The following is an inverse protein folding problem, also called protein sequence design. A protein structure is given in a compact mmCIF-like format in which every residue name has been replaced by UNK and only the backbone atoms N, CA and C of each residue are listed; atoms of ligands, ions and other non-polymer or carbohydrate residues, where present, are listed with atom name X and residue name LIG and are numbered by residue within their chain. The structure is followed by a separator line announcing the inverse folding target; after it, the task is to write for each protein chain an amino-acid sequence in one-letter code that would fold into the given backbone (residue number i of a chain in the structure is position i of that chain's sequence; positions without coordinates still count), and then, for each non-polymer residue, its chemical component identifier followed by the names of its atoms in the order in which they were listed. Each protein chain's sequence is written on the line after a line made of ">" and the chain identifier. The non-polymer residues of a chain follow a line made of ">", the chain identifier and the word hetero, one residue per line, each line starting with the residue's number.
data_IF_058278068911
#
_entry.id   IF_058278068911
#
_cell.length_a   1.000
_cell.length_b   1.000
_cell.length_c   1.000
_cell.angle_alpha   90.00
_cell.angle_beta   90.00
_cell.angle_gamma   90.00
#
_symmetry.space_group_name_H-M   'P 1'
#
loop_
_entity.id
_entity.type
_entity.pdbx_description
1 polymer ?
#
# COMPACT_ATOMS: atom_id res chain seq x y z
N UNK A 1 -16.70 1.00 59.96
CA UNK A 1 -17.97 1.19 58.87
C UNK A 1 -17.36 2.52 58.34
N UNK A 2 -16.46 2.87 57.13
CA UNK A 2 -16.44 4.42 56.49
C UNK A 2 -15.33 4.24 55.65
N UNK A 3 -15.56 3.37 54.48
CA UNK A 3 -15.11 3.77 52.87
C UNK A 3 -13.57 4.67 53.09
N UNK A 4 -13.01 3.30 52.21
CA UNK A 4 -11.56 4.16 51.78
C UNK A 4 -12.36 4.14 50.26
N UNK A 5 -12.53 5.72 49.64
CA UNK A 5 -12.58 6.24 48.67
C UNK A 5 -11.33 6.14 47.60
N UNK A 6 -11.35 4.76 46.68
CA UNK A 6 -10.02 4.70 45.77
C UNK A 6 -10.95 5.59 44.10
N UNK A 7 -9.79 6.86 44.75
CA UNK A 7 -9.92 7.80 43.71
C UNK A 7 -9.08 7.06 42.47
N UNK A 8 -9.90 6.03 41.63
CA UNK A 8 -9.13 5.86 40.21
C UNK A 8 -9.40 7.34 39.16
N UNK A 9 -7.94 8.11 39.30
CA UNK A 9 -7.59 8.81 38.41
C UNK A 9 -7.61 8.19 37.01
N UNK A 10 -8.43 9.31 36.62
CA UNK A 10 -9.13 9.00 34.87
C UNK A 10 -7.58 9.04 34.36
N UNK A 11 -6.86 8.37 33.82
CA UNK A 11 -5.50 8.79 33.49
C UNK A 11 -5.64 8.72 32.08
N UNK A 12 -6.88 8.89 30.96
CA UNK A 12 -6.99 9.28 29.50
C UNK A 12 -7.55 10.33 29.58
N UNK A 13 -7.56 11.44 30.91
CA UNK A 13 -8.10 12.71 30.54
C UNK A 13 -6.67 13.51 31.27
N UNK A 14 -5.96 12.96 32.10
CA UNK A 14 -4.51 13.98 31.73
C UNK A 14 -3.58 13.35 31.03
N UNK A 15 -3.70 12.83 29.85
CA UNK A 15 -2.67 12.83 28.71
C UNK A 15 -3.29 13.78 27.50
N UNK A 16 -4.24 14.18 27.37
CA UNK A 16 -4.77 15.30 26.51
C UNK A 16 -4.84 16.63 27.12
N UNK A 17 -5.11 16.81 28.53
CA UNK A 17 -4.63 17.71 29.23
C UNK A 17 -3.44 18.16 29.35
N UNK A 18 -1.94 17.32 29.29
CA UNK A 18 -0.79 16.98 28.91
C UNK A 18 0.24 17.67 27.64
N UNK A 19 -0.76 17.14 26.73
CA UNK A 19 -0.79 17.71 25.24
C UNK A 19 -1.36 18.83 24.92
N UNK A 20 -2.42 19.24 25.38
CA UNK A 20 -2.97 20.55 25.38
C UNK A 20 -1.91 21.44 26.00
N UNK A 21 -2.04 20.99 27.24
CA UNK A 21 -0.45 22.26 28.30
C UNK A 21 1.12 22.09 27.09
N UNK A 22 0.82 21.33 26.67
CA UNK A 22 2.84 21.23 25.92
C UNK A 22 2.38 22.12 24.20
N UNK A 23 1.09 21.93 23.66
CA UNK A 23 0.77 22.11 22.54
C UNK A 23 0.21 24.04 22.60
N UNK A 24 -0.48 24.55 23.82
CA UNK A 24 -0.63 25.78 23.99
C UNK A 24 -2.08 26.40 23.28
N UNK A 25 -2.63 24.52 23.36
CA UNK A 25 -4.36 24.78 22.35
C UNK A 25 -5.45 24.53 23.52
N UNK A 26 -6.48 24.60 23.34
CA UNK A 26 -7.86 24.13 24.18
C UNK A 26 -7.85 22.94 23.60
N UNK A 27 -8.61 21.94 24.34
CA UNK A 27 -8.23 20.53 24.45
C UNK A 27 -9.38 20.08 23.36
N UNK A 28 -10.35 20.81 23.32
CA UNK A 28 -11.61 20.74 22.34
C UNK A 28 -10.78 21.48 20.83
N UNK A 29 -9.61 22.30 20.62
CA UNK A 29 -8.91 22.22 19.41
C UNK A 29 -8.11 21.75 19.52
N UNK A 30 -7.40 20.58 19.90
CA UNK A 30 -6.98 19.03 19.95
C UNK A 30 -7.65 18.62 19.15
N UNK A 31 -8.69 17.91 19.81
CA UNK A 31 -9.64 17.16 19.39
C UNK A 31 -10.40 16.85 18.42
N UNK A 32 -10.31 18.66 17.90
CA UNK A 32 -10.96 18.98 16.29
C UNK A 32 -9.95 18.80 15.15
N UNK A 33 -8.60 18.92 15.44
CA UNK A 33 -7.31 18.51 14.46
C UNK A 33 -7.51 16.95 13.97
N UNK A 34 -7.17 16.39 15.69
CA UNK A 34 -7.56 15.08 14.93
C UNK A 34 -8.85 14.32 14.69
N UNK A 35 -9.77 15.01 14.50
CA UNK A 35 -10.69 14.23 13.92
C UNK A 35 -10.97 14.69 12.18
N UNK A 36 -10.38 15.75 12.18
CA UNK A 36 -10.35 16.31 10.78
C UNK A 36 -8.84 15.52 9.99
N UNK A 37 -8.23 15.32 10.58
CA UNK A 37 -7.27 14.39 9.71
C UNK A 37 -7.50 12.75 10.05
N UNK A 38 -8.00 12.17 10.93
CA UNK A 38 -8.66 11.16 11.25
C UNK A 38 -9.46 10.98 9.91
N UNK A 39 -10.67 11.65 9.99
CA UNK A 39 -11.58 11.79 8.51
C UNK A 39 -10.90 11.79 7.23
N UNK A 40 -9.59 12.92 7.50
CA UNK A 40 -9.08 12.52 5.84
C UNK A 40 -8.20 11.35 5.23
N UNK A 41 -7.76 10.59 6.64
CA UNK A 41 -6.96 9.51 6.54
C UNK A 41 -7.73 8.37 6.08
N UNK A 42 -9.00 8.26 6.65
CA UNK A 42 -10.05 7.53 6.28
C UNK A 42 -10.47 7.45 4.98
N UNK A 43 -10.76 8.90 4.50
CA UNK A 43 -11.22 9.24 3.17
C UNK A 43 -10.03 8.51 2.10
N UNK A 44 -8.67 9.00 2.20
CA UNK A 44 -7.53 8.46 1.47
C UNK A 44 -7.59 6.96 1.09
N UNK A 45 -7.92 6.38 2.25
CA UNK A 45 -7.67 4.40 2.73
C UNK A 45 -8.47 4.18 1.95
N UNK A 46 -10.32 4.43 1.98
CA UNK A 46 -11.69 4.26 0.96
C UNK A 46 -10.99 4.37 -0.61
N UNK A 47 -11.03 5.74 -0.53
CA UNK A 47 -10.42 6.03 -2.02
C UNK A 47 -9.44 4.93 -2.80
N UNK A 48 -8.08 5.00 -1.88
CA UNK A 48 -7.25 3.92 -2.64
C UNK A 48 -7.79 2.68 -3.02
N UNK A 49 -8.55 2.00 -1.81
CA UNK A 49 -9.64 0.39 -1.81
C UNK A 49 -10.20 0.80 -3.05
N UNK A 50 -10.79 1.29 -3.62
CA UNK A 50 -11.93 1.66 -4.65
C UNK A 50 -11.11 1.85 -6.01
N UNK A 51 -9.78 2.37 -5.67
CA UNK A 51 -9.20 2.94 -6.80
C UNK A 51 -8.06 0.90 -7.11
N UNK A 52 -7.19 0.68 -6.42
CA UNK A 52 -7.10 -0.54 -6.08
C UNK A 52 -8.18 -1.73 -6.99
N UNK A 53 -9.28 -1.57 -6.17
CA UNK A 53 -10.45 -2.75 -7.28
C UNK A 53 -10.68 -2.27 -8.70
N UNK A 54 -11.06 -0.82 -9.14
CA UNK A 54 -11.33 -0.70 -9.92
C UNK A 54 -9.82 -1.00 -11.15
N UNK A 55 -8.74 -1.15 -10.63
CA UNK A 55 -7.10 -1.60 -11.37
C UNK A 55 -7.48 -2.90 -11.69
N UNK A 56 -8.03 -3.94 -10.36
CA UNK A 56 -8.15 -5.37 -10.84
C UNK A 56 -9.22 -5.61 -11.69
N UNK A 57 -10.10 -4.90 -11.46
CA UNK A 57 -11.68 -4.93 -12.67
C UNK A 57 -10.73 -4.34 -14.10
N UNK A 58 -9.99 -3.51 -14.56
CA UNK A 58 -9.39 -3.65 -15.85
C UNK A 58 -8.44 -4.55 -16.29
N UNK A 59 -7.80 -4.93 -15.09
CA UNK A 59 -6.91 -5.90 -15.74
C UNK A 59 -7.61 -7.14 -16.01
N UNK A 60 -8.93 -7.34 -15.20
CA UNK A 60 -9.53 -8.58 -15.37
C UNK A 60 -10.58 -8.53 -17.09
N UNK A 61 -10.79 -7.73 -17.50
CA UNK A 61 -11.81 -7.19 -18.39
C UNK A 61 -10.60 -6.95 -19.96
N UNK A 62 -9.17 -6.43 -19.48
CA UNK A 62 -8.30 -6.68 -20.68
C UNK A 62 -7.91 -8.16 -20.52
N UNK A 63 -8.23 -8.97 -19.47
CA UNK A 63 -7.75 -10.32 -19.72
C UNK A 63 -6.27 -10.29 -19.62
N UNK A 64 -5.71 -9.33 -18.90
CA UNK A 64 -4.38 -9.65 -18.26
C UNK A 64 -3.58 -10.71 -17.61
N UNK A 65 -2.75 -11.00 -18.28
CA UNK A 65 -1.73 -12.12 -17.54
C UNK A 65 -1.20 -12.06 -16.72
N UNK A 66 -1.92 -12.17 -14.91
CA UNK A 66 -1.18 -12.13 -13.96
C UNK A 66 -0.76 -13.07 -13.14
N UNK A 67 -0.86 -14.52 -13.87
CA UNK A 67 0.08 -15.27 -13.57
C UNK A 67 1.59 -15.21 -14.06
N UNK A 68 2.20 -14.48 -14.55
CA UNK A 68 3.24 -13.89 -15.22
C UNK A 68 4.03 -13.24 -13.67
N UNK A 69 5.00 -13.32 -13.15
CA UNK A 69 5.62 -12.67 -12.52
C UNK A 69 5.97 -10.81 -12.47
N UNK A 70 6.55 -10.76 -13.55
CA UNK A 70 6.48 -9.81 -14.55
C UNK A 70 5.53 -9.01 -14.18
N UNK A 71 4.37 -9.23 -15.10
CA UNK A 71 3.47 -8.47 -15.34
C UNK A 71 2.50 -7.98 -13.87
N UNK A 72 2.05 -9.23 -12.88
CA UNK A 72 1.58 -8.97 -11.34
C UNK A 72 2.51 -7.85 -11.08
N UNK A 73 3.70 -8.01 -10.75
CA UNK A 73 4.33 -6.74 -10.05
C UNK A 73 4.47 -5.54 -10.78
N UNK A 74 4.31 -5.79 -12.08
CA UNK A 74 4.20 -4.37 -12.65
C UNK A 74 2.94 -3.69 -12.44
N UNK A 75 1.39 -4.53 -12.38
CA UNK A 75 0.61 -3.95 -12.12
C UNK A 75 0.26 -3.24 -10.66
N UNK A 76 1.01 -4.50 -9.59
CA UNK A 76 0.74 -3.90 -8.72
C UNK A 76 1.73 -2.68 -7.57
N UNK A 77 2.92 -2.44 -8.25
CA UNK A 77 3.52 -1.72 -8.31
C UNK A 77 2.85 -0.41 -8.79
N UNK A 78 2.24 -0.02 -9.87
CA UNK A 78 1.38 1.18 -10.30
C UNK A 78 0.01 1.37 -9.58
N UNK A 79 -0.07 0.45 -9.22
CA UNK A 79 -1.70 0.12 -8.34
C UNK A 79 -1.25 0.94 -7.10
N UNK A 80 -0.13 0.37 -6.09
CA UNK A 80 0.68 1.31 -5.12
C UNK A 80 1.02 2.71 -5.30
N UNK A 81 1.67 2.73 -6.20
CA UNK A 81 2.37 4.22 -6.32
C UNK A 81 1.34 4.72 -7.11
N UNK A 82 0.55 5.16 -8.14
CA UNK A 82 -0.06 5.73 -8.88
C UNK A 82 -1.37 5.35 -7.73
N UNK A 83 -1.88 4.86 -7.46
CA UNK A 83 -3.29 4.99 -6.48
C UNK A 83 -3.06 5.69 -5.66
N UNK A 84 -1.76 5.33 -4.58
CA UNK A 84 -1.02 6.73 -3.40
C UNK A 84 -1.29 7.79 -4.12
N UNK A 85 -0.52 8.36 -4.64
CA UNK A 85 -1.05 9.83 -5.47
C UNK A 85 -2.18 10.02 -5.95
N UNK A 86 -2.88 9.27 -6.22
CA UNK A 86 -4.50 9.63 -7.05
C UNK A 86 -4.65 10.06 -5.82
N UNK A 87 -4.76 9.03 -4.54
CA UNK A 87 -5.44 9.17 -3.06
C UNK A 87 -5.76 10.08 -1.98
N UNK A 88 -4.42 10.02 -2.42
CA UNK A 88 -3.85 11.31 -1.69
C UNK A 88 -3.71 13.05 -2.22
N UNK A 89 -4.18 13.07 -4.08
CA UNK A 89 -4.33 14.07 -4.28
C UNK A 89 -5.92 14.57 -4.37
N UNK A 90 -6.49 13.62 -4.91
CA UNK A 90 -8.18 13.67 -4.59
C UNK A 90 -8.56 14.17 -3.44
N UNK A 91 -7.91 13.44 -2.47
CA UNK A 91 -8.18 13.88 -0.62
C UNK A 91 -8.25 15.57 -0.67
N UNK A 92 -6.57 15.76 -0.93
CA UNK A 92 -6.38 17.57 -1.14
C UNK A 92 -7.20 18.32 -1.52
N UNK A 93 -7.87 18.02 -3.05
CA UNK A 93 -8.80 18.88 -3.39
C UNK A 93 -10.49 18.84 -3.05
N UNK A 94 -10.70 17.96 -2.08
CA UNK A 94 -11.55 17.83 -2.02
C UNK A 94 -11.94 18.74 -0.49
N UNK A 95 -10.80 18.66 0.53
CA UNK A 95 -10.38 19.54 1.52
C UNK A 95 -10.19 21.04 1.21
N UNK A 96 -9.78 21.19 0.44
CA UNK A 96 -9.55 22.90 -0.42
C UNK A 96 -11.13 23.21 -0.85
N UNK A 97 -11.70 21.90 -1.39
CA UNK A 97 -13.16 22.15 -2.04
C UNK A 97 -13.89 22.57 -0.65
N UNK A 98 -13.71 21.87 0.25
CA UNK A 98 -14.84 22.28 1.36
C UNK A 98 -14.48 23.15 2.17
N UNK A 99 -13.39 23.73 2.19
CA UNK A 99 -12.40 25.15 2.68
C UNK A 99 -13.21 25.80 1.87
N UNK A 100 -13.55 25.90 1.02
CA UNK A 100 -13.90 27.13 -0.19
C UNK A 100 -15.54 27.09 0.34
N UNK A 101 -16.20 26.42 -0.16
CA UNK A 101 -17.89 26.28 -0.02
C UNK A 101 -18.35 26.85 1.48
N UNK A 102 -17.69 25.73 2.55
CA UNK A 102 -17.67 26.01 3.97
C UNK A 102 -17.31 27.70 4.74
N UNK A 103 -16.34 28.91 3.56
CA UNK A 103 -15.97 29.83 3.95
C UNK A 103 -15.81 30.42 5.26
N UNK A 104 -17.66 30.54 5.19
CA UNK A 104 -18.49 31.62 6.60
C UNK A 104 -18.09 30.58 7.53
N UNK A 105 -18.23 29.40 7.47
CA UNK A 105 -18.40 28.65 8.87
C UNK A 105 -16.86 28.78 9.93
N UNK A 106 -17.63 28.72 10.77
CA UNK A 106 -16.64 28.57 12.19
C UNK A 106 -15.37 27.48 11.69
N UNK A 107 -15.96 26.71 11.72
CA UNK A 107 -15.82 25.06 11.59
C UNK A 107 -14.68 25.03 10.11
N UNK A 108 -14.46 25.41 9.53
CA UNK A 108 -13.78 25.84 8.19
C UNK A 108 -12.76 26.98 8.34
N UNK A 109 -12.93 28.05 9.48
CA UNK A 109 -12.03 28.74 9.60
C UNK A 109 -11.22 28.25 10.76
N UNK A 110 -11.45 27.48 11.48
CA UNK A 110 -10.26 26.48 11.93
C UNK A 110 -9.82 25.76 11.23
N UNK A 111 -10.23 25.48 10.84
CA UNK A 111 -9.86 24.11 9.70
C UNK A 111 -8.22 24.92 9.16
N UNK A 112 -8.97 26.68 8.66
CA UNK A 112 -7.83 26.52 7.94
C UNK A 112 -7.08 27.45 8.40
N UNK A 113 -6.84 27.59 9.88
CA UNK A 113 -6.33 28.04 10.93
C UNK A 113 -5.06 26.64 10.82
N UNK A 114 -5.52 25.84 11.18
CA UNK A 114 -4.69 23.98 11.45
C UNK A 114 -3.46 24.35 10.01
N UNK A 115 -4.41 23.94 9.25
CA UNK A 115 -4.31 23.37 7.57
C UNK A 115 -3.44 24.83 6.78
N UNK A 116 -2.28 25.04 7.26
CA UNK A 116 -1.61 25.93 6.27
C UNK A 116 -0.86 26.10 5.25
N UNK A 117 -1.89 26.19 4.31
CA UNK A 117 -1.35 25.07 2.82
C UNK A 117 -0.30 25.84 2.07
N UNK A 118 0.56 26.68 2.68
CA UNK A 118 0.73 27.40 1.91
C UNK A 118 2.98 27.60 2.02
N UNK A 119 3.32 26.44 2.92
CA UNK A 119 4.76 26.18 3.05
C UNK A 119 4.99 24.60 3.23
N UNK A 120 4.01 23.76 3.00
CA UNK A 120 4.04 22.18 3.72
C UNK A 120 4.86 21.57 2.60
N UNK A 121 5.24 22.07 1.47
CA UNK A 121 6.13 21.19 0.17
C UNK A 121 7.17 20.82 0.76
N UNK A 122 8.06 20.91 1.59
CA UNK A 122 9.66 21.08 1.94
C UNK A 122 10.00 20.03 2.58
N UNK A 123 9.44 20.19 4.09
CA UNK A 123 9.95 19.56 5.32
C UNK A 123 9.96 17.94 5.09
N UNK A 124 8.32 17.73 5.02
CA UNK A 124 7.91 15.86 4.67
C UNK A 124 9.36 15.44 3.79
N UNK A 125 9.25 16.26 2.28
CA UNK A 125 10.17 15.85 1.18
C UNK A 125 11.84 16.01 1.88
N UNK A 126 12.44 16.82 2.59
CA UNK A 126 13.83 16.63 2.80
C UNK A 126 13.92 15.68 4.03
N UNK A 127 13.02 14.84 4.53
CA UNK A 127 13.54 14.16 5.74
C UNK A 127 13.83 12.50 5.05
N UNK A 128 13.00 12.18 3.83
CA UNK A 128 13.73 11.10 3.29
C UNK A 128 14.53 10.67 2.37
N UNK A 129 15.17 12.43 1.46
CA UNK A 129 15.64 13.31 0.54
C UNK A 129 17.28 13.26 1.80
N UNK A 130 17.20 13.61 3.08
CA UNK A 130 18.30 13.41 3.79
C UNK A 130 18.94 12.22 4.35
N UNK A 131 17.74 11.18 4.73
CA UNK A 131 17.71 9.47 5.15
C UNK A 131 18.85 8.75 3.78
N UNK A 132 18.09 8.66 2.97
CA UNK A 132 18.93 8.80 1.96
C UNK A 132 20.17 9.18 1.68
N UNK A 133 20.39 10.91 1.66
CA UNK A 133 21.54 11.05 1.17
C UNK A 133 22.70 10.49 2.28
N UNK A 134 21.91 10.81 3.94
CA UNK A 134 22.83 10.15 4.80
C UNK A 134 23.52 8.64 4.67
N UNK A 135 22.20 7.62 4.54
CA UNK A 135 22.55 5.97 3.69
C UNK A 135 23.66 6.03 2.56
N UNK A 136 23.75 7.33 1.55
CA UNK A 136 23.91 7.03 0.27
C UNK A 136 25.51 7.46 0.87
N UNK A 137 25.65 8.55 1.55
CA UNK A 137 26.92 9.02 1.82
C UNK A 137 27.77 7.59 3.02
N UNK A 138 27.08 6.76 4.29
CA UNK A 138 27.60 5.84 4.87
C UNK A 138 28.01 4.85 3.82
N UNK A 139 26.93 4.16 2.63
CA UNK A 139 27.67 3.40 2.02
C UNK A 139 28.72 3.80 1.10
N UNK A 140 28.69 5.30 0.64
CA UNK A 140 30.22 5.50 0.21
C UNK A 140 31.30 5.83 1.44
N UNK A 141 31.30 5.99 2.48
CA UNK A 141 32.26 6.26 3.30
C UNK A 141 32.77 4.73 3.47
N UNK A 142 32.11 3.47 3.00
CA UNK A 142 32.55 2.14 3.49
C UNK A 142 33.12 1.68 1.76
N UNK A 143 33.01 2.24 0.71
CA UNK A 143 33.68 2.19 -0.31
C UNK A 143 35.00 3.36 -0.75
N UNK A 144 35.72 2.30 -1.21
CA UNK A 144 37.56 2.73 -1.45
C UNK A 144 37.07 3.78 -2.49
N UNK A 145 38.05 4.99 -2.23
CA UNK A 145 38.18 6.28 -2.81
C UNK A 145 38.49 6.36 -4.26
N UNK A 146 37.78 6.67 -4.98
CA UNK A 146 37.86 7.28 -6.77
C UNK A 146 36.49 7.28 -7.07
N UNK A 147 35.70 8.26 -6.63
CA UNK A 147 34.62 9.34 -7.75
C UNK A 147 33.92 10.50 -7.06
N UNK A 148 34.94 11.23 -6.81
CA UNK A 148 34.93 12.79 -5.47
C UNK A 148 33.82 13.81 -6.60
N UNK A 149 33.73 13.50 -7.80
CA UNK A 149 33.44 14.58 -8.49
C UNK A 149 31.71 14.43 -8.95
N UNK A 150 31.12 13.36 -8.15
CA UNK A 150 29.81 13.03 -8.52
C UNK A 150 28.83 14.25 -7.04
N UNK A 151 29.21 14.98 -6.42
CA UNK A 151 28.77 15.07 -4.88
C UNK A 151 28.54 16.86 -4.80
N UNK A 152 29.54 17.47 -5.92
CA UNK A 152 29.16 19.04 -6.26
C UNK A 152 28.07 19.23 -7.02
N UNK A 153 27.82 18.15 -7.97
CA UNK A 153 26.49 18.69 -8.94
C UNK A 153 25.29 18.13 -8.33
N UNK A 154 25.50 17.20 -7.61
CA UNK A 154 23.85 17.26 -6.93
C UNK A 154 23.40 17.95 -5.93
N UNK A 155 24.53 18.47 -4.97
CA UNK A 155 24.57 19.96 -4.17
C UNK A 155 24.09 20.74 -4.79
N UNK A 156 24.71 21.08 -5.93
CA UNK A 156 23.85 22.73 -7.06
C UNK A 156 22.78 22.62 -7.20
N UNK A 157 22.08 21.33 -7.66
CA UNK A 157 21.07 21.52 -7.95
C UNK A 157 19.84 21.33 -6.95
N UNK A 158 20.11 20.75 -5.94
CA UNK A 158 19.10 20.60 -5.06
C UNK A 158 18.87 21.69 -3.75
N UNK A 159 19.66 22.61 -3.33
CA UNK A 159 20.18 23.38 -2.97
C UNK A 159 19.63 24.76 -3.38
N UNK A 160 19.63 25.35 -4.80
CA UNK A 160 19.17 26.68 -5.10
C UNK A 160 20.35 28.04 -4.67
N UNK A 161 20.05 28.60 -5.92
CA UNK A 161 20.10 30.19 -5.69
C UNK A 161 19.53 31.06 -6.29
N UNK A 162 19.07 32.27 -5.50
CA UNK A 162 17.94 32.89 -5.67
C UNK A 162 18.53 34.19 -6.74
N UNK A 163 17.54 34.48 -7.55
CA UNK A 163 17.84 36.04 -7.94
C UNK A 163 16.61 36.71 -7.91
N UNK A 164 16.72 37.44 -7.34
CA UNK A 164 15.42 39.09 -7.46
C UNK A 164 14.62 39.52 -8.41
N UNK A 165 13.55 39.67 -8.35
CA UNK A 165 12.82 40.77 -8.36
C UNK A 165 11.26 41.05 -9.26
N UNK A 166 10.71 42.28 -8.54
CA UNK A 166 9.80 43.09 -9.12
C UNK A 166 7.95 42.44 -8.42
N UNK A 167 7.70 44.05 -7.81
CA UNK A 167 6.82 45.03 -7.72
C UNK A 167 5.19 44.86 -7.70
N UNK A 168 4.33 45.53 -7.22
CA UNK A 168 2.99 45.42 -6.32
C UNK A 168 2.21 45.99 -7.52
N UNK A 169 1.19 45.58 -7.94
CA UNK A 169 0.06 46.10 -8.82
C UNK A 169 -1.32 45.54 -7.93
N UNK A 170 -2.50 45.97 -7.61
CA UNK A 170 -3.69 45.35 -7.47
C UNK A 170 -4.49 45.38 -9.16
N UNK A 171 -5.36 44.24 -8.81
CA UNK A 171 -6.25 44.44 -9.32
C UNK A 171 -6.96 43.14 -9.65
N UNK A 172 -8.27 42.69 -8.75
CA UNK A 172 -9.10 41.46 -8.90
C UNK A 172 -9.74 41.09 -10.41
N UNK A 173 -9.32 40.20 -10.66
CA UNK A 173 -10.02 39.30 -11.78
C UNK A 173 -10.16 37.84 -11.10
N UNK A 174 -11.06 37.11 -10.99
CA UNK A 174 -11.12 35.36 -10.72
C UNK A 174 -10.71 35.17 -11.42
N UNK A 175 -9.43 34.89 -12.40
CA UNK A 175 -9.30 34.16 -13.46
C UNK A 175 -8.53 32.83 -13.03
N UNK A 176 -9.35 31.91 -12.94
CA UNK A 176 -8.63 30.14 -12.35
C UNK A 176 -7.79 29.93 -13.41
N UNK A 177 -6.87 30.76 -13.23
CA UNK A 177 -5.08 30.15 -13.47
C UNK A 177 -4.26 29.33 -12.59
N UNK A 178 -5.05 27.50 -13.42
CA UNK A 178 -4.43 26.36 -12.35
C UNK A 178 -3.25 27.20 -12.97
N UNK A 179 -2.13 26.83 -11.58
CA UNK A 179 -0.76 27.19 -11.76
C UNK A 179 0.25 25.95 -13.12
N UNK A 180 0.59 26.39 -13.86
CA UNK A 180 1.17 25.34 -14.80
C UNK A 180 2.03 24.65 -13.93
N UNK A 181 2.07 23.20 -13.60
CA UNK A 181 3.16 22.37 -12.81
C UNK A 181 3.91 22.65 -13.03
N UNK A 182 5.05 22.91 -12.04
CA UNK A 182 6.44 22.88 -11.93
C UNK A 182 7.33 21.50 -11.99
N UNK A 183 7.15 21.30 -13.42
CA UNK A 183 7.50 19.74 -13.69
C UNK A 183 8.56 18.89 -12.43
N UNK A 184 8.98 19.92 -12.01
CA UNK A 184 10.20 19.38 -10.97
C UNK A 184 9.79 18.78 -10.05
N UNK A 185 8.68 19.85 -9.63
CA UNK A 185 8.08 19.83 -8.27
C UNK A 185 7.26 18.22 -8.04
N UNK A 186 6.19 17.81 -9.33
CA UNK A 186 5.61 17.27 -9.75
C UNK A 186 5.82 16.01 -9.19
N UNK A 187 7.40 15.73 -10.42
CA UNK A 187 8.14 14.61 -10.28
C UNK A 187 8.47 14.19 -9.23
N UNK A 188 9.10 14.71 -7.98
CA UNK A 188 9.38 15.00 -6.49
C UNK A 188 8.02 14.47 -5.80
N UNK A 189 6.96 14.77 -6.12
CA UNK A 189 5.63 14.52 -5.07
C UNK A 189 5.75 13.10 -5.46
N UNK A 190 5.16 12.91 -6.43
CA UNK A 190 4.80 11.82 -6.64
C UNK A 190 5.88 10.75 -6.83
N UNK A 191 7.64 11.07 -6.52
CA UNK A 191 8.16 9.80 -6.17
C UNK A 191 8.22 9.76 -4.29
N UNK A 192 8.09 10.73 -3.69
CA UNK A 192 7.82 10.89 -1.99
C UNK A 192 6.99 9.82 -2.06
N UNK A 193 5.37 10.23 -2.49
CA UNK A 193 4.11 10.01 -2.43
C UNK A 193 4.33 8.23 -2.49
N UNK A 194 5.30 7.73 -3.84
CA UNK A 194 5.08 6.54 -4.17
C UNK A 194 6.34 5.68 -3.09
N UNK A 195 7.27 6.10 -2.69
CA UNK A 195 8.06 5.67 -1.65
C UNK A 195 7.20 5.26 -0.47
N UNK A 196 6.38 6.68 0.15
CA UNK A 196 5.86 6.11 1.61
C UNK A 196 4.98 5.00 1.24
N UNK A 197 4.23 5.46 -0.05
CA UNK A 197 3.03 3.98 0.07
C UNK A 197 3.72 2.77 -0.37
N UNK A 198 4.86 2.40 -1.45
CA UNK A 198 5.61 1.65 -1.33
C UNK A 198 6.13 0.87 -0.06
N UNK A 199 7.05 1.46 0.44
CA UNK A 199 7.40 1.08 1.94
C UNK A 199 6.66 0.97 3.06
N UNK A 200 4.95 1.50 2.89
CA UNK A 200 4.34 0.34 3.91
C UNK A 200 3.44 -0.25 3.07
N UNK A 201 3.18 -0.33 2.20
CA UNK A 201 2.72 -1.64 1.75
C UNK A 201 3.40 -2.50 2.33
N UNK A 202 4.99 -2.86 1.87
CA UNK A 202 5.52 -3.86 1.85
C UNK A 202 5.86 -4.07 3.46
N UNK A 203 5.91 -2.73 4.25
CA UNK A 203 5.78 -3.32 5.67
C UNK A 203 4.47 -3.94 6.60
N UNK A 204 3.50 -3.69 5.78
CA UNK A 204 1.99 -4.18 6.05
C UNK A 204 2.03 -5.40 5.95
N UNK A 205 2.91 -6.03 5.13
CA UNK A 205 2.77 -7.14 4.67
C UNK A 205 2.14 -7.77 3.28
N UNK A 206 2.23 -6.42 2.59
CA UNK A 206 1.89 -6.73 1.09
C UNK A 206 2.33 -7.13 0.19
N UNK A 207 2.18 -8.18 -1.18
CA UNK A 207 3.18 -8.42 -1.93
C UNK A 207 1.99 -8.12 -2.87
N UNK A 208 3.12 -7.26 -4.14
CA UNK A 208 2.77 -6.74 -5.10
C UNK A 208 1.80 -7.35 -6.28
N UNK A 209 1.84 -8.59 -6.14
CA UNK A 209 0.34 -9.87 -6.53
C UNK A 209 -1.00 -9.64 -5.97
N UNK A 210 -0.56 -9.20 -4.37
CA UNK A 210 -2.13 -9.00 -4.10
C UNK A 210 -3.07 -7.85 -4.56
N UNK A 211 -2.60 -6.86 -5.56
CA UNK A 211 -3.76 -5.94 -6.11
C UNK A 211 -3.89 -6.46 -7.63
N UNK A 212 -3.98 -8.07 -8.11
CA UNK A 212 -4.08 -8.29 -9.67
C UNK A 212 -4.87 -9.41 -9.58
N UNK A 213 -5.69 -9.93 -10.45
CA UNK A 213 -6.82 -10.69 -10.21
C UNK A 213 -5.72 -12.02 -9.99
N UNK A 214 -6.69 -13.20 -9.06
CA UNK A 214 -6.20 -14.51 -9.12
C UNK A 214 -6.17 -14.92 -10.18
N UNK A 215 -5.43 -15.65 -11.01
CA UNK A 215 -6.02 -16.66 -11.70
C UNK A 215 -5.98 -17.93 -11.31
N UNK A 216 -6.84 -18.71 -11.43
CA UNK A 216 -6.96 -19.67 -11.21
C UNK A 216 -6.20 -21.24 -11.02
N UNK A 217 -5.75 -21.27 -12.42
CA UNK A 217 -4.18 -21.99 -12.35
C UNK A 217 -2.99 -21.74 -11.77
N UNK A 218 -3.10 -20.59 -10.69
CA UNK A 218 -1.42 -20.20 -9.79
C UNK A 218 -1.79 -20.23 -8.91
N UNK A 219 -0.96 -20.03 -8.02
CA UNK A 219 -0.92 -19.66 -6.39
C UNK A 219 -1.43 -17.92 -6.81
N UNK A 220 -2.77 -17.72 -5.80
CA UNK A 220 -3.39 -16.17 -6.01
C UNK A 220 -2.98 -15.55 -5.56
N UNK A 221 -3.29 -13.87 -5.55
CA UNK A 221 -3.23 -12.31 -4.64
C UNK A 221 -2.97 -12.40 -3.00
N UNK A 222 -3.42 -13.82 -2.29
CA UNK A 222 -3.48 -14.06 -1.33
C UNK A 222 -2.34 -15.32 -0.62
N UNK A 223 -2.06 -15.89 -2.05
CA UNK A 223 -1.35 -17.16 -1.44
C UNK A 223 -0.07 -16.81 -0.75
N UNK A 224 0.16 -17.47 0.59
CA UNK A 224 1.37 -17.63 1.26
C UNK A 224 2.28 -18.45 1.03
N UNK A 225 3.43 -18.59 0.18
CA UNK A 225 4.33 -19.46 -0.26
C UNK A 225 5.24 -20.20 0.93
N UNK A 226 5.18 -19.31 2.02
CA UNK A 226 5.94 -19.66 2.68
C UNK A 226 5.27 -20.28 4.01
N UNK A 227 4.09 -20.32 3.56
CA UNK A 227 3.10 -21.21 4.66
C UNK A 227 2.81 -22.47 3.89
N UNK A 228 2.77 -22.47 2.28
CA UNK A 228 2.34 -24.12 1.97
C UNK A 228 2.93 -25.00 1.64
N UNK A 229 2.04 -26.07 1.91
CA UNK A 229 2.90 -26.94 2.33
C UNK A 229 3.16 -27.84 1.17
N UNK A 230 4.31 -28.95 1.30
CA UNK A 230 4.89 -29.75 0.00
C UNK A 230 3.37 -30.95 -0.33
N UNK A 231 3.33 -31.35 -1.37
CA UNK A 231 2.30 -32.14 -2.05
C UNK A 231 3.22 -32.90 -2.21
N UNK A 232 2.91 -34.48 -2.20
CA UNK A 232 3.12 -35.53 -2.41
C UNK A 232 3.07 -36.08 -4.06
N UNK A 233 3.43 -35.46 -4.76
CA UNK A 233 3.09 -35.42 -6.13
C UNK A 233 1.30 -35.24 -6.61
N UNK A 234 0.68 -35.98 -6.96
CA UNK A 234 -0.62 -35.76 -7.33
C UNK A 234 -1.90 -36.31 -6.29
N UNK A 235 -1.15 -36.82 -5.11
CA UNK A 235 -1.93 -37.74 -4.01
C UNK A 235 -3.08 -36.18 -3.15
N UNK A 236 -4.09 -36.48 -2.55
CA UNK A 236 -4.38 -35.90 -2.10
C UNK A 236 -3.40 -35.69 -0.66
N UNK A 237 -3.96 -34.38 -0.25
CA UNK A 237 -3.47 -33.97 1.63
C UNK A 237 -3.77 -34.92 2.84
N UNK A 238 -2.93 -35.89 3.55
CA UNK A 238 -3.23 -36.59 4.36
C UNK A 238 -3.57 -35.25 5.68
N UNK A 239 -4.07 -36.19 6.67
CA UNK A 239 -5.21 -35.84 7.74
C UNK A 239 -4.29 -34.46 8.27
N UNK A 240 -2.86 -34.68 8.78
CA UNK A 240 -2.23 -33.79 9.33
C UNK A 240 -1.81 -32.40 8.09
N UNK A 241 -1.58 -32.24 7.25
CA UNK A 241 -1.55 -31.38 6.20
C UNK A 241 -2.67 -31.00 6.19
N UNK A 242 -3.98 -31.63 5.88
CA UNK A 242 -5.18 -31.10 5.87
C UNK A 242 -5.43 -30.37 6.93
N UNK A 243 -5.40 -30.63 8.56
CA UNK A 243 -5.93 -30.06 9.58
C UNK A 243 -4.86 -28.52 9.72
N UNK A 244 -3.25 -28.64 9.36
CA UNK A 244 -2.84 -27.50 8.76
C UNK A 244 -3.11 -26.78 7.87
N UNK A 245 -3.42 -26.62 6.94
CA UNK A 245 -4.24 -25.89 6.04
C UNK A 245 -5.94 -25.12 6.46
N UNK A 246 -6.37 -26.06 7.56
CA UNK A 246 -7.20 -25.06 8.24
C UNK A 246 -6.65 -24.21 8.91
N UNK A 247 -5.82 -24.42 9.94
CA UNK A 247 -5.22 -23.45 10.36
C UNK A 247 -4.85 -22.00 9.70
N UNK A 248 -3.93 -22.62 8.47
CA UNK A 248 -3.57 -21.33 7.78
C UNK A 248 -4.83 -20.70 6.93
N UNK A 249 -5.46 -21.59 6.63
CA UNK A 249 -7.09 -20.65 6.05
C UNK A 249 -7.78 -19.84 6.89
N UNK A 250 -8.69 -20.34 7.77
CA UNK A 250 -8.83 -19.67 9.09
C UNK A 250 -8.11 -18.13 9.28
N UNK A 251 -6.47 -18.47 9.56
CA UNK A 251 -5.64 -17.05 9.90
C UNK A 251 -5.48 -16.27 8.61
N UNK A 252 -5.40 -16.52 7.53
CA UNK A 252 -4.91 -15.99 6.78
C UNK A 252 -6.01 -15.88 5.22
N UNK A 253 -6.82 -16.47 5.36
CA UNK A 253 -7.99 -17.07 4.17
C UNK A 253 -7.42 -17.77 3.36
N UNK A 254 -8.40 -17.38 2.23
CA UNK A 254 -8.44 -18.79 0.93
C UNK A 254 -7.04 -17.72 0.37
N UNK A 255 -6.41 -18.63 -0.46
CA UNK A 255 -4.95 -18.45 -1.31
C UNK A 255 -5.45 -17.21 -2.60
N UNK A 256 -6.60 -17.56 -3.06
CA UNK A 256 -7.39 -17.01 -4.47
C UNK A 256 -8.18 -16.00 -4.28
N UNK A 257 -9.10 -15.56 -3.30
CA UNK A 257 -10.37 -14.87 -3.31
C UNK A 257 -10.23 -14.10 -2.11
N UNK A 258 -9.00 -14.42 -0.81
CA UNK A 258 -8.57 -14.08 0.28
C UNK A 258 -10.07 -13.70 1.43
N UNK A 259 -10.88 -14.60 1.47
CA UNK A 259 -11.68 -14.78 2.22
C UNK A 259 -11.62 -15.71 3.27
N UNK A 260 -11.92 -14.75 4.56
CA UNK A 260 -11.69 -15.69 6.04
C UNK A 260 -12.91 -16.02 6.51
N UNK A 261 -13.31 -17.10 6.78
CA UNK A 261 -14.25 -17.41 7.99
C UNK A 261 -13.73 -18.62 8.51
N UNK A 262 -14.31 -18.27 10.06
CA UNK A 262 -14.33 -19.44 10.57
C UNK A 262 -14.97 -20.83 10.54
N UNK A 263 -16.22 -20.34 9.81
CA UNK A 263 -17.50 -21.47 9.99
C UNK A 263 -16.94 -22.13 8.27
N UNK A 264 -16.56 -21.57 7.43
CA UNK A 264 -16.39 -23.02 6.12
C UNK A 264 -14.95 -23.41 5.87
N UNK A 265 -14.49 -24.63 5.79
CA UNK A 265 -13.83 -25.44 5.71
C UNK A 265 -13.19 -24.86 4.24
N UNK A 266 -11.42 -25.12 4.92
CA UNK A 266 -10.77 -24.65 3.40
C UNK A 266 -9.88 -25.94 3.08
N UNK A 267 -9.99 -26.16 1.75
CA UNK A 267 -9.86 -27.30 0.70
C UNK A 267 -8.13 -27.10 0.52
N UNK A 268 -7.46 -28.69 0.73
CA UNK A 268 -5.62 -28.22 0.39
C UNK A 268 -5.76 -28.76 -1.00
N UNK A 269 -5.41 -27.06 -1.56
CA UNK A 269 -5.78 -27.20 -3.24
C UNK A 269 -4.45 -27.52 -3.59
N UNK A 270 -4.53 -28.18 -4.91
CA UNK A 270 -2.76 -27.96 -5.28
C UNK A 270 -2.50 -26.99 -6.16
N UNK A 271 -1.64 -26.61 -6.02
CA UNK A 271 -0.75 -24.93 -6.98
C UNK A 271 0.64 -25.80 -7.72
N UNK A 272 0.47 -25.69 -9.11
CA UNK A 272 -0.68 -25.74 -10.04
C UNK A 272 -1.11 -26.92 -9.90
N UNK A 273 -2.66 -26.60 -10.41
CA UNK A 273 -3.58 -28.12 -10.56
C UNK A 273 -2.97 -29.40 -11.47
N UNK A 274 -3.56 -30.21 -10.38
CA UNK A 274 -2.81 -31.33 -11.15
C UNK A 274 -3.02 -31.63 -12.62
N UNK A 275 -4.68 -31.58 -12.87
CA UNK A 275 -4.93 -30.87 -14.46
C UNK A 275 -3.90 -30.62 -15.36
N UNK A 276 -3.26 -29.13 -15.02
CA UNK A 276 -2.62 -28.52 -15.76
C UNK A 276 -1.18 -29.24 -15.79
N UNK A 277 -0.86 -29.67 -14.65
CA UNK A 277 0.45 -29.99 -14.36
C UNK A 277 0.25 -31.42 -15.75
N UNK A 278 -0.80 -32.30 -15.86
CA UNK A 278 -1.13 -33.37 -16.81
C UNK A 278 -0.91 -33.05 -17.85
N UNK A 279 -2.00 -31.79 -17.98
CA UNK A 279 -1.83 -31.69 -19.60
C UNK A 279 -0.34 -30.87 -20.14
N UNK A 280 0.33 -30.14 -19.83
CA UNK A 280 1.59 -30.06 -19.79
C UNK A 280 2.55 -31.03 -20.21
N UNK A 281 2.82 -31.53 -19.50
CA UNK A 281 3.38 -33.36 -19.86
C UNK A 281 3.27 -34.31 -20.64
N UNK A 282 1.88 -34.40 -20.99
CA UNK A 282 1.05 -34.74 -22.00
C UNK A 282 1.19 -34.06 -23.86
N UNK A 283 1.81 -32.86 -24.09
CA UNK A 283 2.22 -32.65 -25.05
C UNK A 283 3.56 -33.01 -25.79
N UNK A 284 2.97 -33.06 -27.13
CA UNK A 284 3.46 -33.84 -28.23
C UNK A 284 5.14 -33.65 -27.86
N UNK A 285 5.55 -32.84 -27.57
CA UNK A 285 7.00 -32.69 -27.63
C UNK A 285 7.98 -33.32 -26.58
N UNK A 286 7.26 -32.72 -24.93
CA UNK A 286 7.62 -33.48 -23.75
C UNK A 286 7.18 -34.67 -23.35
N UNK A 287 6.23 -35.05 -23.80
CA UNK A 287 5.64 -36.44 -23.80
C UNK A 287 6.70 -37.50 -24.95
N UNK A 288 7.21 -36.71 -25.92
CA UNK A 288 8.31 -37.57 -26.90
C UNK A 288 9.53 -37.55 -26.04
N UNK A 289 9.96 -36.75 -25.18
CA UNK A 289 11.37 -36.48 -24.91
C UNK A 289 11.36 -37.18 -23.42
N UNK A 290 10.45 -37.02 -22.91
CA UNK A 290 9.69 -38.52 -21.73
C UNK A 290 9.85 -39.52 -22.21
N UNK A 291 9.45 -40.17 -22.99
CA UNK A 291 9.58 -41.30 -23.73
C UNK A 291 10.45 -42.00 -24.14
N UNK A 292 11.15 -41.29 -24.73
CA UNK A 292 12.68 -41.53 -25.57
C UNK A 292 13.93 -41.59 -24.17
N UNK A 293 13.58 -41.43 -22.92
CA UNK A 293 14.69 -40.93 -22.00
C UNK A 293 15.50 -39.55 -22.05
N UNK A 294 14.96 -39.33 -23.12
CA UNK A 294 15.92 -37.49 -23.54
C UNK A 294 15.96 -36.69 -22.39
N UNK A 295 15.24 -36.53 -21.68
CA UNK A 295 15.14 -35.75 -20.29
C UNK A 295 14.29 -36.56 -19.20
N UNK A 296 14.62 -36.43 -18.22
CA UNK A 296 14.09 -36.65 -16.85
C UNK A 296 13.04 -36.09 -16.40
N UNK A 297 12.02 -36.66 -15.56
CA UNK A 297 10.86 -36.12 -15.40
C UNK A 297 10.98 -34.87 -14.43
N UNK A 298 12.08 -35.07 -14.00
CA UNK A 298 11.96 -34.18 -12.35
C UNK A 298 12.36 -32.69 -12.62
N UNK A 299 12.96 -32.50 -13.88
CA UNK A 299 13.26 -31.28 -15.08
C UNK A 299 11.82 -30.92 -15.69
N UNK A 300 10.94 -31.82 -15.48
CA UNK A 300 9.80 -31.00 -16.19
C UNK A 300 8.51 -30.82 -15.36
N UNK A 301 8.79 -31.55 -14.30
CA UNK A 301 7.10 -31.81 -13.59
C UNK A 301 7.26 -31.03 -12.77
N UNK A 302 6.62 -29.83 -12.67
CA UNK A 302 6.72 -28.67 -11.38
C UNK A 302 6.21 -29.22 -9.93
N UNK A 303 6.97 -28.53 -8.95
CA UNK A 303 6.78 -29.12 -7.43
C UNK A 303 5.06 -28.18 -7.53
N UNK A 304 4.62 -29.11 -6.80
CA UNK A 304 2.98 -28.81 -6.11
C UNK A 304 3.11 -28.70 -4.59
N UNK A 305 2.63 -27.77 -4.51
CA UNK A 305 1.99 -26.97 -2.95
C UNK A 305 0.84 -26.87 -2.43
N UNK A 306 0.05 -27.42 -1.66
CA UNK A 306 -0.91 -26.94 -1.09
C UNK A 306 -1.49 -25.96 -0.51
N UNK A 307 -2.07 -25.15 -0.71
CA UNK A 307 -2.91 -23.77 -0.26
C UNK A 307 -4.42 -23.99 0.16
N UNK A 308 -4.45 -22.57 1.48
CA UNK A 308 -6.21 -23.04 1.66
C UNK A 308 -6.92 -22.56 0.30
N UNK A 309 -7.74 -23.46 0.49
CA UNK A 309 -9.28 -22.30 -0.84
C UNK A 309 -10.46 -22.79 -0.42
N UNK A 310 -11.19 -21.76 -0.62
CA UNK A 310 -12.57 -21.92 -0.58
C UNK A 310 -13.58 -22.51 -1.41
N UNK A 311 -14.46 -23.38 -0.62
CA UNK A 311 -15.02 -24.14 -1.87
C UNK A 311 -15.78 -23.41 -2.99
N UNK A 312 -16.00 -22.31 -2.97
CA UNK A 312 -16.67 -21.15 -3.99
C UNK A 312 -15.27 -21.00 -5.14
N UNK A 313 -13.97 -20.75 -4.52
CA UNK A 313 -12.87 -20.79 -5.31
C UNK A 313 -12.39 -22.08 -6.16
N UNK A 314 -12.58 -23.55 -5.33
CA UNK A 314 -12.50 -24.50 -5.75
C UNK A 314 -13.28 -24.97 -6.84
N UNK A 315 -14.72 -24.76 -6.84
CA UNK A 315 -15.35 -25.04 -8.14
C UNK A 315 -15.42 -24.19 -8.77
N UNK A 316 -15.05 -23.19 -8.96
CA UNK A 316 -14.58 -22.67 -10.30
C UNK A 316 -13.08 -22.53 -10.50
N UNK A 317 -12.10 -23.27 -9.75
CA UNK A 317 -11.15 -23.65 -10.90
C UNK A 317 -11.20 -24.98 -11.18
N UNK A 318 -12.01 -25.77 -10.63
CA UNK A 318 -11.94 -27.47 -11.50
C UNK A 318 -12.93 -26.78 -12.62
N UNK A 319 -14.26 -26.03 -12.76
CA UNK A 319 -14.52 -25.72 -13.84
C UNK A 319 -13.75 -25.34 -15.10
N UNK A 320 -12.66 -24.47 -14.26
CA UNK A 320 -12.08 -23.77 -15.60
C UNK A 320 -10.78 -24.54 -15.94
N UNK A 321 -10.11 -25.57 -15.08
CA UNK A 321 -9.20 -26.31 -15.34
C UNK A 321 -9.71 -27.71 -16.48
N UNK A 322 -10.80 -27.66 -15.99
CA UNK A 322 -11.86 -29.26 -17.29
C UNK A 322 -11.68 -28.51 -18.46
N UNK A 323 -12.29 -27.19 -18.61
CA UNK A 323 -12.58 -26.45 -20.25
C UNK A 323 -11.40 -25.68 -20.26
N UNK A 324 -10.02 -26.29 -19.50
CA UNK A 324 -8.53 -25.69 -20.08
C UNK A 324 -8.86 -24.17 -20.29
N UNK A 325 -9.83 -23.17 -19.62
CA UNK A 325 -9.76 -21.74 -20.19
C UNK A 325 -9.48 -21.20 -19.18
N UNK A 326 -8.60 -20.19 -19.37
CA UNK A 326 -8.25 -18.85 -18.15
C UNK A 326 -9.44 -18.34 -17.21
N UNK A 327 -9.48 -18.58 -15.89
CA UNK A 327 -10.24 -17.73 -15.39
C UNK A 327 -9.65 -17.12 -13.89
N UNK A 328 -9.86 -15.95 -14.14
CA UNK A 328 -9.68 -14.87 -13.16
C UNK A 328 -10.65 -14.16 -11.68
N UNK A 329 -10.11 -14.74 -10.78
CA UNK A 329 -11.02 -13.76 -9.49
C UNK A 329 -10.90 -12.35 -9.00
N UNK A 330 -11.25 -11.88 -9.06
CA UNK A 330 -11.40 -10.45 -8.12
C UNK A 330 -11.30 -9.90 -6.63
N UNK A 331 -10.61 -9.21 -6.10
CA UNK A 331 -10.96 -9.14 -4.79
C UNK A 331 -11.62 -7.66 -4.01
N UNK A 332 -13.00 -7.17 -4.81
CA UNK A 332 -14.05 -6.35 -4.45
C UNK A 332 -14.17 -6.99 -3.21
N UNK A 333 -13.98 -5.59 -2.50
CA UNK A 333 -14.79 -5.88 -0.77
C UNK A 333 -13.76 -6.33 0.39
N UNK A 334 -12.30 -7.16 -0.37
CA UNK A 334 -11.31 -7.55 0.61
C UNK A 334 -10.55 -6.77 1.07
N UNK A 335 -10.81 -6.07 2.25
CA UNK A 335 -9.68 -5.01 2.93
C UNK A 335 -9.05 -5.66 3.80
N UNK A 336 -7.19 -5.52 3.79
CA UNK A 336 -6.16 -6.26 4.71
C UNK A 336 -5.70 -4.67 4.94
N UNK A 337 -4.88 -4.89 5.73
CA UNK A 337 -3.75 -3.97 6.61
C UNK A 337 -3.04 -2.97 5.85
N UNK A 338 -2.97 -3.98 4.83
CA UNK A 338 -1.88 -2.86 3.14
C UNK A 338 -2.30 -2.14 2.45
N UNK A 339 -4.07 -2.03 2.49
CA UNK A 339 -4.56 -1.23 2.01
C UNK A 339 -4.43 0.31 2.51
N UNK A 340 -3.85 0.25 3.99
CA UNK A 340 -3.73 1.50 4.57
C UNK A 340 -2.09 2.26 4.01
N UNK A 341 -1.53 1.78 3.26
CA UNK A 341 -0.52 2.00 2.28
C UNK A 341 -0.37 3.57 2.15
N UNK A 342 -1.53 4.53 2.02
CA UNK A 342 -1.44 6.14 1.55
C UNK A 342 -0.94 6.68 3.11
N UNK A 343 -1.87 6.07 4.07
CA UNK A 343 -2.06 6.59 5.44
C UNK A 343 -0.39 7.57 5.90
N UNK A 344 0.87 6.82 5.30
CA UNK A 344 1.82 7.30 5.88
C UNK A 344 2.52 8.39 5.79
N UNK A 345 2.32 8.73 4.14
CA UNK A 345 2.98 9.96 3.62
C UNK A 345 1.80 11.01 4.56
N UNK A 346 0.83 10.68 4.66
CA UNK A 346 -0.43 11.88 4.96
C UNK A 346 0.21 11.73 6.23
N UNK A 347 0.20 11.07 7.49
CA UNK A 347 0.48 11.13 8.86
C UNK A 347 2.04 12.12 8.95
N UNK A 348 3.26 11.76 8.11
CA UNK A 348 4.43 11.99 8.22
C UNK A 348 3.92 13.96 7.78
N UNK A 349 3.31 14.18 6.77
CA UNK A 349 2.43 15.05 6.54
C UNK A 349 2.28 16.03 7.66
N UNK A 350 1.16 15.61 8.18
CA UNK A 350 0.71 16.03 10.31
C UNK A 350 1.64 16.22 10.35
N UNK A 351 2.62 15.78 10.99
CA UNK A 351 3.73 15.69 11.56
C UNK A 351 4.50 17.13 11.50
N UNK A 352 4.95 16.98 10.33
CA UNK A 352 6.12 18.03 9.46
C UNK A 352 5.46 19.56 9.10
N UNK A 353 4.04 19.19 8.95
CA UNK A 353 3.88 20.81 8.38
C UNK A 353 2.59 21.29 9.69
N UNK A 354 2.07 20.50 10.35
CA UNK A 354 1.56 21.20 11.28
C UNK A 354 2.84 21.45 12.28
N UNK A 355 2.58 23.15 13.04
CA UNK A 355 3.49 23.76 14.21
C UNK A 355 3.90 23.22 15.13
N UNK A 356 4.35 21.93 14.60
CA UNK A 356 4.71 21.07 16.24
C UNK A 356 6.56 21.21 16.16
N UNK A 357 7.10 21.97 14.79
CA UNK A 357 8.21 22.34 14.97
C UNK A 357 7.84 23.75 15.46
N UNK A 358 7.72 24.50 15.32
CA UNK A 358 7.40 25.63 16.72
C UNK A 358 7.26 25.07 18.19
N UNK A 359 6.87 24.37 18.64
CA UNK A 359 6.88 23.77 19.91
C UNK A 359 7.99 23.57 20.57
N UNK A 360 9.13 22.89 19.59
CA UNK A 360 10.80 22.73 19.94
C UNK A 360 11.24 23.72 20.21
N UNK A 361 11.16 25.18 19.21
CA UNK A 361 11.46 26.36 19.39
C UNK A 361 10.88 27.18 20.38
N UNK A 362 10.40 27.51 21.53
CA UNK A 362 10.30 27.80 22.44
C UNK A 362 10.58 27.25 23.97
N UNK A 363 11.07 25.96 24.08
CA UNK A 363 12.02 25.60 25.30
C UNK A 363 13.31 25.79 24.81
N UNK A 364 13.98 27.00 24.76
CA UNK A 364 15.09 28.03 25.02
C UNK A 364 15.43 28.94 25.49
#
# INVERSE_FOLDING_TARGET
>A
MTETHIVKKNTRHTDIQLCSMVCGRSVDGIIEILGTYCCQALFINALFLILSNIAQWIQKEFNVDTSSFFSAKFYGLLTVTFGSYISYKVSELLVDAFLKVFKDSFLAGRMREVMNPSKSSLACINVPILLLYRCSKYLHNQLPLNLGSLDIHIKNQLLGSDDAKDDVNEDVRISVKSPRPNRGRFKRELAVISGYGLGTFLLLGGSLHSFTPSELSHPGAYAMPKLSLKADGYGYANSFQKRIIQTIGKKYGCHTCGMISDKEKYIADHQPPSGVVKRKLSGKYISFLLRHRLIPIHLVKPEQHFYPQCNKCSIKQAAAVSKNRRESVTHFGRFRTYHLCPTTFFVSRVIFDTKWSKLNRKVK
#
